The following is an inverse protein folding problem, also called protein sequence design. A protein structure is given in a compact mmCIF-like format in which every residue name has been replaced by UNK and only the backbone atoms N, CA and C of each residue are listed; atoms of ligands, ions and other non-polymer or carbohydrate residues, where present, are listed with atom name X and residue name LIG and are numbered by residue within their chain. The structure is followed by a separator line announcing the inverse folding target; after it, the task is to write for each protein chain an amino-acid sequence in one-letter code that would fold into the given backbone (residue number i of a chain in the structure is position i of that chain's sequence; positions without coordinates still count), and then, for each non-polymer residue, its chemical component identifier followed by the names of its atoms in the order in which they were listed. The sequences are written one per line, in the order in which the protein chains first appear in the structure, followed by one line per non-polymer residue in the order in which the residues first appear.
data_IF_621458703851
#
_entry.id   IF_621458703851
#
_cell.length_a   1.000
_cell.length_b   1.000
_cell.length_c   1.000
_cell.angle_alpha   90.00
_cell.angle_beta   90.00
_cell.angle_gamma   90.00
#
_symmetry.space_group_name_H-M   'P 1'
#
loop_
_entity.id
_entity.type
_entity.pdbx_description
1 polymer ?
#
# COMPACT_ATOMS: atom_id res chain seq x y z
N UNK A 1 -2.50 -16.03 -18.01
CA UNK A 1 -3.40 -16.86 -17.39
C UNK A 1 -3.92 -16.52 -16.12
N UNK A 2 -5.42 -16.03 -15.69
CA UNK A 2 -5.00 -16.52 -14.41
C UNK A 2 -5.16 -17.74 -13.77
N UNK A 3 -4.48 -17.59 -12.34
CA UNK A 3 -4.63 -18.95 -11.92
C UNK A 3 -5.71 -19.74 -10.93
N UNK A 4 -5.83 -21.10 -11.40
CA UNK A 4 -6.74 -21.81 -11.31
C UNK A 4 -8.10 -21.22 -10.12
N UNK A 5 -7.04 -21.54 -8.36
CA UNK A 5 -8.22 -21.05 -7.53
C UNK A 5 -8.35 -19.71 -7.38
N UNK A 6 -7.83 -18.85 -7.96
CA UNK A 6 -8.06 -17.63 -8.33
C UNK A 6 -9.28 -17.65 -9.27
N UNK A 7 -9.49 -18.15 -10.60
CA UNK A 7 -10.25 -17.98 -11.29
C UNK A 7 -11.49 -19.02 -10.77
N UNK A 8 -11.89 -20.13 -9.87
CA UNK A 8 -12.63 -20.41 -9.47
C UNK A 8 -13.37 -19.89 -7.91
N UNK A 9 -12.52 -18.79 -7.19
CA UNK A 9 -12.78 -17.78 -6.38
C UNK A 9 -13.60 -16.63 -7.19
N UNK A 10 -13.00 -15.87 -8.40
CA UNK A 10 -13.93 -15.17 -8.85
C UNK A 10 -15.13 -15.49 -9.22
N UNK A 11 -15.41 -16.89 -9.81
CA UNK A 11 -16.80 -17.53 -10.72
C UNK A 11 -17.39 -17.66 -9.17
N UNK A 12 -16.77 -17.96 -8.25
CA UNK A 12 -17.98 -17.89 -6.67
C UNK A 12 -18.28 -16.31 -6.57
N UNK A 13 -17.56 -15.77 -6.64
CA UNK A 13 -18.00 -14.21 -6.24
C UNK A 13 -19.52 -13.71 -6.77
N UNK A 14 -18.90 -13.85 -8.37
CA UNK A 14 -19.66 -13.43 -9.37
C UNK A 14 -21.13 -14.43 -9.74
N UNK A 15 -21.48 -15.65 -9.04
CA UNK A 15 -22.23 -16.41 -8.67
C UNK A 15 -22.75 -15.53 -7.26
N UNK A 16 -22.54 -15.21 -6.27
CA UNK A 16 -22.71 -15.15 -4.76
C UNK A 16 -24.01 -13.92 -4.74
N UNK A 17 -23.83 -13.19 -6.19
CA UNK A 17 -24.67 -11.80 -6.17
C UNK A 17 -24.68 -10.83 -5.11
N UNK A 18 -23.61 -10.41 -4.74
CA UNK A 18 -23.11 -9.79 -4.14
C UNK A 18 -23.32 -8.14 -4.95
N UNK A 19 -23.77 -7.36 -3.94
CA UNK A 19 -23.96 -5.91 -4.48
C UNK A 19 -22.39 -5.29 -4.95
N UNK A 20 -22.10 -4.46 -6.12
CA UNK A 20 -21.08 -3.81 -6.86
C UNK A 20 -20.80 -3.09 -5.42
N UNK A 21 -19.19 -2.72 -5.42
CA UNK A 21 -19.16 -1.71 -4.40
C UNK A 21 -19.40 -0.42 -4.57
N UNK A 22 -19.33 0.02 -5.90
CA UNK A 22 -19.56 1.67 -6.03
C UNK A 22 -21.23 1.70 -6.19
N UNK A 23 -22.13 0.96 -6.02
CA UNK A 23 -23.52 1.01 -5.83
C UNK A 23 -23.70 0.99 -4.32
N UNK A 24 -23.32 0.97 -3.53
CA UNK A 24 -22.92 1.06 -2.20
C UNK A 24 -22.94 2.18 -1.44
N UNK A 25 -22.98 2.39 -0.12
CA UNK A 25 -22.57 4.06 0.66
C UNK A 25 -21.52 3.58 1.06
N UNK A 26 -20.73 4.65 1.20
CA UNK A 26 -18.90 4.55 1.78
C UNK A 26 -19.34 3.54 2.96
N UNK A 27 -20.19 3.81 3.86
CA UNK A 27 -20.23 3.29 5.60
C UNK A 27 -20.54 1.59 4.74
N UNK A 28 -21.48 1.24 4.06
CA UNK A 28 -22.10 -0.11 3.35
C UNK A 28 -20.25 -0.66 3.00
N UNK A 29 -19.58 -0.18 2.23
CA UNK A 29 -18.73 -0.47 1.46
C UNK A 29 -17.64 -0.93 2.12
N UNK A 30 -17.23 -0.15 3.46
CA UNK A 30 -16.81 0.01 4.63
C UNK A 30 -16.63 -1.74 5.13
N UNK A 31 -18.16 -1.65 6.06
CA UNK A 31 -18.64 -2.97 6.66
C UNK A 31 -18.30 -3.79 6.11
N UNK A 32 -18.77 -4.14 4.29
CA UNK A 32 -19.09 -5.17 3.22
C UNK A 32 -17.62 -5.77 3.49
N UNK A 33 -16.27 -4.50 3.48
CA UNK A 33 -14.75 -5.23 3.40
C UNK A 33 -14.53 -5.60 4.61
N UNK A 34 -14.56 -5.04 5.51
CA UNK A 34 -14.12 -5.76 6.94
C UNK A 34 -15.27 -6.98 7.38
N UNK A 35 -16.23 -7.50 6.91
CA UNK A 35 -17.11 -8.30 7.44
C UNK A 35 -16.25 -9.85 6.68
N UNK A 36 -15.78 -8.96 4.58
CA UNK A 36 -15.13 -10.02 3.91
C UNK A 36 -13.69 -10.69 4.60
N UNK A 37 -13.01 -9.45 4.83
CA UNK A 37 -11.85 -10.13 5.03
C UNK A 37 -11.02 -11.25 6.03
N UNK A 38 -12.07 -11.59 6.90
CA UNK A 38 -11.59 -12.69 7.81
C UNK A 38 -11.24 -13.98 6.74
N UNK A 39 -12.33 -13.81 5.90
CA UNK A 39 -12.83 -15.13 5.05
C UNK A 39 -11.50 -15.06 3.75
N UNK A 40 -10.99 -14.35 3.51
CA UNK A 40 -10.27 -13.89 2.06
C UNK A 40 -8.34 -14.11 2.57
N UNK A 41 -8.41 -13.83 3.88
CA UNK A 41 -6.76 -14.00 4.05
C UNK A 41 -6.47 -14.74 5.02
N UNK A 42 -5.58 -15.54 5.01
CA UNK A 42 -5.16 -16.02 6.42
C UNK A 42 -4.62 -15.48 7.67
N UNK A 43 -4.96 -15.77 9.01
CA UNK A 43 -4.49 -15.16 10.09
C UNK A 43 -2.95 -15.40 10.24
N UNK A 44 -2.32 -13.34 10.24
CA UNK A 44 -0.97 -12.93 9.73
C UNK A 44 -0.44 -13.70 11.18
N UNK A 45 1.13 -14.15 11.50
CA UNK A 45 1.84 -14.75 12.57
C UNK A 45 1.12 -14.24 13.92
N UNK A 46 1.26 -15.34 14.57
CA UNK A 46 0.69 -15.00 15.98
C UNK A 46 1.74 -14.91 17.24
N UNK A 47 3.05 -14.75 16.29
CA UNK A 47 4.42 -14.50 17.25
C UNK A 47 4.73 -12.99 17.24
N UNK A 48 3.82 -11.68 16.61
CA UNK A 48 4.48 -10.49 16.40
C UNK A 48 3.20 -10.02 17.43
N UNK A 49 3.64 -9.54 18.62
CA UNK A 49 3.18 -8.73 19.50
C UNK A 49 2.87 -7.06 18.91
N UNK A 50 1.88 -6.64 19.28
CA UNK A 50 1.14 -5.47 18.85
C UNK A 50 0.70 -4.38 19.96
N UNK A 51 0.79 -2.67 19.60
CA UNK A 51 0.44 -1.93 20.14
C UNK A 51 0.07 -1.19 19.79
N UNK A 52 -1.08 -0.76 19.69
CA UNK A 52 -1.97 0.76 19.45
C UNK A 52 -1.46 2.06 19.63
N UNK A 53 -1.12 2.97 18.76
CA UNK A 53 -0.50 4.38 18.88
C UNK A 53 -1.23 5.34 19.01
N UNK A 54 -0.85 6.44 19.26
CA UNK A 54 -1.25 7.59 18.30
C UNK A 54 -0.77 8.65 17.94
N UNK A 55 -0.67 9.86 16.98
CA UNK A 55 -0.12 10.75 17.14
C UNK A 55 -1.05 11.93 16.55
N UNK A 56 -0.60 13.50 17.36
CA UNK A 56 -1.41 14.35 16.41
C UNK A 56 -1.18 14.73 14.90
N UNK A 57 -2.27 14.84 14.27
CA UNK A 57 -2.37 15.41 12.93
C UNK A 57 -2.20 16.64 13.17
N UNK A 58 -1.55 17.25 11.75
CA UNK A 58 -1.24 18.77 11.42
C UNK A 58 -2.54 20.12 11.88
N UNK A 59 -3.95 19.17 12.25
CA UNK A 59 -5.29 19.49 12.29
C UNK A 59 -5.82 19.49 13.41
N UNK A 60 -4.66 19.16 14.58
CA UNK A 60 -4.77 18.71 16.11
C UNK A 60 -5.88 17.16 16.12
N UNK A 61 -6.12 16.92 15.37
CA UNK A 61 -6.60 15.24 15.13
C UNK A 61 -6.16 14.26 16.02
N UNK A 62 -6.60 13.21 16.28
CA UNK A 62 -6.15 12.05 16.19
C UNK A 62 -5.52 11.14 15.12
N UNK A 63 -4.40 10.40 14.87
CA UNK A 63 -3.91 9.39 14.35
C UNK A 63 -3.62 8.14 14.45
N UNK A 64 -4.51 7.61 14.31
CA UNK A 64 -4.14 6.26 15.26
C UNK A 64 -3.17 5.58 14.23
N UNK A 65 -2.39 4.49 15.07
CA UNK A 65 -1.46 3.88 14.15
C UNK A 65 -1.48 2.32 15.18
N UNK A 66 -1.04 1.13 14.54
CA UNK A 66 -0.65 0.13 15.10
C UNK A 66 0.80 -0.94 15.09
N UNK A 67 1.66 -0.20 15.85
CA UNK A 67 3.03 -1.14 15.83
C UNK A 67 2.73 -2.23 15.84
N UNK A 68 3.66 -3.12 15.13
CA UNK A 68 3.86 -4.59 15.27
C UNK A 68 5.00 -4.90 15.46
N UNK A 69 5.53 -5.65 16.51
CA UNK A 69 7.00 -5.78 16.95
C UNK A 69 7.10 -7.42 16.80
N UNK A 70 7.89 -7.97 16.22
CA UNK A 70 8.84 -9.09 15.67
C UNK A 70 9.14 -8.91 16.90
N UNK A 71 9.79 -10.81 17.95
CA UNK A 71 9.99 -10.90 18.82
C UNK A 71 11.88 -10.08 18.07
N UNK A 72 12.76 -9.70 19.07
CA UNK A 72 13.90 -9.41 18.98
C UNK A 72 14.65 -8.55 20.12
N UNK A 73 16.32 -8.36 20.23
CA UNK A 73 16.99 -7.13 20.69
C UNK A 73 17.51 -6.25 19.78
N UNK A 74 17.84 -4.82 20.24
CA UNK A 74 18.06 -3.81 19.42
C UNK A 74 17.20 -3.00 18.80
N UNK A 75 17.97 -1.93 18.18
CA UNK A 75 16.98 -1.07 17.09
C UNK A 75 16.63 -2.07 16.58
N UNK A 76 15.36 -2.12 15.55
CA UNK A 76 15.04 -2.40 14.77
C UNK A 76 14.71 -1.79 13.39
N UNK A 77 15.00 -2.14 12.24
CA UNK A 77 14.35 -1.16 11.16
C UNK A 77 12.89 -1.17 11.02
N UNK A 78 12.68 0.22 10.80
CA UNK A 78 11.23 -0.20 10.97
C UNK A 78 10.35 0.14 9.35
N UNK A 79 9.03 -0.39 9.14
CA UNK A 79 8.44 -0.11 7.94
C UNK A 79 6.94 0.69 8.27
N UNK A 80 6.91 1.57 7.91
CA UNK A 80 5.87 2.62 7.98
C UNK A 80 4.85 1.82 6.75
N UNK A 81 3.60 1.03 6.95
CA UNK A 81 3.00 0.90 6.40
C UNK A 81 1.45 1.66 5.86
N UNK A 82 1.07 1.79 4.62
CA UNK A 82 -0.45 2.13 4.29
C UNK A 82 -1.14 1.50 3.79
N UNK A 83 -2.22 1.30 4.44
CA UNK A 83 -3.42 0.01 3.74
C UNK A 83 -3.77 0.92 2.72
N UNK A 84 -4.19 -0.20 1.31
CA UNK A 84 -5.04 -0.03 0.19
C UNK A 84 -6.33 0.17 0.48
N UNK A 85 -7.38 0.41 -0.25
CA UNK A 85 -8.62 0.62 -0.40
C UNK A 85 -9.18 1.96 -0.94
N UNK A 86 -8.70 2.50 -2.15
CA UNK A 86 -8.53 3.45 -2.73
C UNK A 86 -9.49 4.63 -1.87
N UNK A 87 -8.64 4.83 -0.71
CA UNK A 87 -8.83 6.08 0.22
C UNK A 87 -10.00 5.95 1.04
N UNK A 88 -11.12 4.94 0.55
CA UNK A 88 -12.49 5.34 0.38
C UNK A 88 -12.69 3.49 1.84
N UNK A 89 -12.02 2.93 1.90
CA UNK A 89 -12.08 1.45 2.65
C UNK A 89 -11.28 1.08 3.22
N UNK A 90 -10.60 -0.33 4.04
CA UNK A 90 -9.57 -0.16 4.65
C UNK A 90 -9.30 -0.15 5.83
N UNK A 91 -8.16 -0.03 6.82
CA UNK A 91 -7.94 0.26 7.85
C UNK A 91 -7.15 -1.04 8.60
N UNK A 92 -6.39 -0.56 9.94
CA UNK A 92 -5.80 -1.57 10.78
C UNK A 92 -5.77 -2.90 10.19
N UNK A 93 -7.40 -3.36 11.05
CA UNK A 93 -8.24 -4.66 10.89
C UNK A 93 -7.88 -5.15 9.41
N UNK A 94 -8.06 -4.33 8.60
CA UNK A 94 -8.21 -5.41 7.03
C UNK A 94 -6.86 -5.69 6.93
N UNK A 95 -5.65 -5.20 7.22
CA UNK A 95 -4.24 -5.24 6.63
C UNK A 95 -3.58 -5.95 8.03
N UNK A 96 -4.09 -6.51 8.93
CA UNK A 96 -3.25 -6.64 10.03
C UNK A 96 -2.72 -7.98 9.86
N UNK A 97 -3.34 -9.04 9.16
CA UNK A 97 -2.24 -10.54 8.24
C UNK A 97 -1.24 -9.88 7.76
N UNK A 98 -1.36 -9.09 6.81
CA UNK A 98 -0.52 -9.07 6.00
C UNK A 98 0.75 -8.19 6.58
N UNK A 99 0.63 -7.00 8.06
CA UNK A 99 1.41 -6.75 8.89
C UNK A 99 2.25 -7.60 9.56
N UNK A 100 1.43 -8.09 10.08
CA UNK A 100 2.06 -9.14 10.93
C UNK A 100 2.95 -10.35 10.37
N UNK A 101 2.83 -10.79 8.90
CA UNK A 101 3.44 -11.62 8.49
C UNK A 101 4.73 -10.79 8.31
N UNK A 102 4.65 -9.48 7.22
CA UNK A 102 5.68 -8.74 6.77
C UNK A 102 6.60 -8.16 8.10
N UNK A 103 6.11 -8.26 9.68
CA UNK A 103 6.82 -8.23 10.86
C UNK A 103 7.69 -9.19 11.24
N UNK A 104 6.97 -10.85 11.02
CA UNK A 104 7.39 -11.69 10.93
C UNK A 104 8.27 -12.43 10.60
N UNK A 105 8.28 -12.03 8.99
CA UNK A 105 9.45 -12.52 8.08
C UNK A 105 10.26 -11.53 7.71
N UNK A 106 10.39 -10.44 8.13
CA UNK A 106 11.18 -9.37 7.97
C UNK A 106 11.38 -8.88 9.58
N UNK A 107 13.07 -8.83 10.27
CA UNK A 107 13.00 -8.53 11.49
C UNK A 107 13.00 -6.92 11.50
N UNK A 108 12.06 -6.67 11.61
CA UNK A 108 11.26 -4.81 11.43
C UNK A 108 10.51 -4.53 12.41
N UNK A 109 9.97 -3.93 12.77
CA UNK A 109 9.24 -3.37 13.26
C UNK A 109 8.00 -2.93 12.16
N UNK A 110 6.33 -3.32 11.86
CA UNK A 110 5.89 -2.53 11.01
C UNK A 110 5.21 -1.22 12.00
N UNK A 111 4.89 -0.23 11.40
CA UNK A 111 3.97 0.62 11.94
C UNK A 111 3.10 1.19 10.64
N UNK A 112 1.60 0.52 10.83
CA UNK A 112 0.54 0.69 10.03
C UNK A 112 -0.57 2.11 10.37
N UNK A 113 -0.37 3.00 9.83
CA UNK A 113 -1.14 3.81 9.35
C UNK A 113 -2.64 4.09 9.45
N UNK A 114 -3.85 4.07 10.26
CA UNK A 114 -5.37 4.77 10.06
C UNK A 114 -5.77 5.92 9.92
N UNK A 115 -5.07 6.40 8.54
CA UNK A 115 -5.50 7.61 7.75
C UNK A 115 -7.01 8.09 7.41
N UNK A 116 -7.14 8.93 7.10
CA UNK A 116 -8.32 9.73 7.33
C UNK A 116 -9.06 9.38 6.06
N UNK A 117 -10.29 8.78 5.60
CA UNK A 117 -10.76 8.20 4.89
C UNK A 117 -11.82 9.21 4.13
N UNK A 118 -12.09 9.29 2.87
CA UNK A 118 -12.99 9.85 2.22
C UNK A 118 -14.14 9.49 2.36
N UNK A 119 -15.21 9.53 1.56
CA UNK A 119 -15.68 11.48 1.20
C UNK A 119 -15.13 12.23 2.46
N UNK A 120 -15.80 11.71 4.06
CA UNK A 120 -15.70 12.37 4.87
C UNK A 120 -14.51 13.41 5.19
N UNK A 121 -12.98 12.85 4.76
CA UNK A 121 -11.68 13.75 4.46
C UNK A 121 -11.58 13.30 3.15
N UNK A 122 -11.99 14.19 2.76
CA UNK A 122 -11.22 14.07 1.06
C UNK A 122 -9.47 14.68 0.37
N UNK A 123 -9.05 14.68 -0.45
CA UNK A 123 -7.64 14.98 -0.72
C UNK A 123 -7.42 16.27 -0.58
N UNK A 124 -6.19 16.68 0.17
CA UNK A 124 -5.29 16.00 0.29
C UNK A 124 -5.00 15.04 1.46
N UNK A 125 -6.52 14.87 2.55
CA UNK A 125 -6.13 14.29 4.06
C UNK A 125 -5.47 13.55 4.28
N UNK A 126 -5.89 12.15 3.60
CA UNK A 126 -4.76 10.70 4.03
C UNK A 126 -3.36 10.98 2.90
N UNK A 127 -3.00 11.74 2.20
CA UNK A 127 -1.37 12.47 1.90
C UNK A 127 -0.76 13.03 2.92
N UNK A 128 -1.73 14.30 3.53
CA UNK A 128 -1.32 14.61 4.93
C UNK A 128 -0.85 13.97 5.83
N UNK A 129 -2.15 13.03 6.16
CA UNK A 129 -2.14 12.03 7.12
C UNK A 129 -0.15 10.77 7.47
N UNK A 130 -0.32 10.33 6.13
CA UNK A 130 0.68 9.85 6.03
C UNK A 130 2.17 10.69 5.83
N UNK A 131 1.93 11.99 5.63
CA UNK A 131 3.50 12.84 6.11
C UNK A 131 3.35 13.32 7.50
N UNK A 132 2.25 13.41 8.07
CA UNK A 132 2.49 13.57 9.61
C UNK A 132 2.90 11.78 10.56
N UNK A 133 2.44 10.84 10.17
CA UNK A 133 2.84 9.84 10.57
C UNK A 133 4.30 9.70 10.04
N UNK A 134 4.93 9.95 9.18
CA UNK A 134 6.07 9.64 8.99
C UNK A 134 7.70 10.66 9.53
N UNK A 135 6.87 12.16 9.64
CA UNK A 135 7.67 13.03 10.33
C UNK A 135 7.54 12.24 11.81
N UNK A 136 6.32 12.32 12.52
CA UNK A 136 6.33 11.46 14.09
C UNK A 136 7.49 10.35 14.15
N UNK A 137 7.17 9.13 13.22
CA UNK A 137 8.08 7.92 13.50
C UNK A 137 9.74 8.31 13.30
N UNK A 138 9.97 9.26 12.48
CA UNK A 138 11.44 9.82 12.59
C UNK A 138 12.11 10.09 13.78
N UNK A 139 10.80 11.41 14.51
CA UNK A 139 11.05 11.69 15.47
C UNK A 139 11.12 10.95 16.83
N UNK A 140 10.43 9.82 16.78
CA UNK A 140 10.28 8.87 18.19
C UNK A 140 10.75 7.40 18.17
N UNK A 141 11.56 7.44 17.14
CA UNK A 141 11.64 6.21 16.35
C UNK A 141 12.61 5.08 17.45
N UNK A 142 13.36 5.72 18.19
CA UNK A 142 14.36 5.20 19.71
C UNK A 142 12.94 4.99 20.57
N UNK A 143 12.28 5.27 20.75
CA UNK A 143 10.92 5.52 21.92
C UNK A 143 10.03 4.05 21.04
N UNK A 144 10.44 4.01 19.70
CA UNK A 144 9.87 2.33 18.97
C UNK A 144 10.69 1.31 19.34
N UNK A 145 11.37 1.56 19.87
CA UNK A 145 12.61 0.25 19.66
C UNK A 145 13.26 0.30 18.45
N UNK A 146 13.02 1.88 17.12
CA UNK A 146 13.46 1.15 16.03
C UNK A 146 14.87 2.44 15.94
N UNK A 147 15.29 2.07 14.76
CA UNK A 147 16.17 2.45 14.11
C UNK A 147 16.17 3.90 12.97
N UNK A 148 16.20 5.23 13.32
CA UNK A 148 15.25 6.73 12.40
C UNK A 148 15.94 6.32 11.01
N UNK A 149 17.30 5.59 11.13
CA UNK A 149 18.50 5.89 9.67
C UNK A 149 17.84 4.90 8.77
N UNK A 150 16.57 3.41 9.35
CA UNK A 150 16.76 2.35 8.74
C UNK A 150 15.05 2.33 8.80
N UNK A 151 14.33 3.55 7.84
CA UNK A 151 12.85 3.73 7.83
C UNK A 151 12.66 3.37 6.43
N UNK A 152 11.71 2.21 5.99
CA UNK A 152 11.26 2.23 4.81
C UNK A 152 9.94 2.11 4.85
N UNK A 153 8.85 2.80 3.26
CA UNK A 153 7.89 2.76 3.64
C UNK A 153 7.09 1.84 2.18
N UNK A 154 5.86 1.49 3.01
CA UNK A 154 5.22 0.23 2.21
C UNK A 154 3.94 0.76 2.54
N UNK A 155 3.26 0.04 0.85
CA UNK A 155 1.58 0.17 1.31
C UNK A 155 1.24 -0.52 -0.13
N UNK A 156 -0.03 -0.68 -0.08
CA UNK A 156 -0.98 -1.57 -1.34
C UNK A 156 -2.21 -0.63 -1.82
N UNK A 157 -1.99 -0.81 -3.27
CA UNK A 157 -3.33 0.08 -3.91
C UNK A 157 -3.27 1.23 -3.86
N UNK A 158 -4.11 2.12 -2.97
CA UNK A 158 -3.92 3.37 -2.77
C UNK A 158 -2.69 3.89 -2.14
N UNK A 159 -2.76 2.93 -0.49
CA UNK A 159 -1.85 2.86 0.14
C UNK A 159 -0.35 3.19 -0.21
N UNK A 160 -0.05 2.39 -1.31
CA UNK A 160 1.46 2.84 -2.08
C UNK A 160 1.38 3.87 -2.95
N UNK A 161 0.35 4.33 -3.30
CA UNK A 161 0.18 5.63 -3.86
C UNK A 161 0.67 6.79 -2.75
N UNK A 162 0.30 6.75 -1.96
CA UNK A 162 0.27 7.48 -0.36
C UNK A 162 2.16 7.37 0.03
N UNK A 163 2.89 5.95 0.17
CA UNK A 163 3.88 5.62 0.01
C UNK A 163 4.95 6.19 -1.10
N UNK A 164 4.38 6.20 -2.42
CA UNK A 164 5.16 7.20 -3.34
C UNK A 164 5.47 8.72 -3.18
N UNK A 165 4.04 8.93 -2.99
CA UNK A 165 4.10 10.79 -2.50
C UNK A 165 4.62 10.63 -1.71
N UNK A 166 4.91 10.08 -0.65
CA UNK A 166 5.14 10.21 0.95
C UNK A 166 6.96 10.35 0.38
N UNK A 167 7.57 9.36 -0.47
CA UNK A 167 9.11 9.56 -0.84
C UNK A 167 9.51 10.71 -1.47
N UNK A 168 8.68 11.25 -2.78
CA UNK A 168 8.77 12.68 -3.11
C UNK A 168 8.92 13.46 -2.23
N UNK A 169 7.78 13.86 -1.37
CA UNK A 169 7.62 14.92 -0.13
C UNK A 169 8.91 14.72 0.01
N UNK A 170 9.47 13.69 1.26
CA UNK A 170 10.42 13.90 1.73
C UNK A 170 11.28 14.56 1.33
N UNK A 171 12.14 13.67 0.04
CA UNK A 171 13.30 14.26 -0.13
C UNK A 171 12.63 16.27 -0.85
N UNK A 172 11.74 16.44 -1.01
CA UNK A 172 11.33 18.08 -1.64
C UNK A 172 11.47 18.76 -0.03
N UNK A 173 11.31 18.33 0.84
CA UNK A 173 11.21 19.18 2.28
C UNK A 173 12.57 19.04 3.19
N UNK A 174 13.35 18.25 2.15
CA UNK A 174 14.89 17.82 2.67
C UNK A 174 14.82 17.15 3.88
N UNK A 175 13.86 16.35 4.63
CA UNK A 175 13.70 14.93 5.30
C UNK A 175 14.79 13.95 5.22
N UNK A 176 14.73 13.36 6.35
CA UNK A 176 15.58 11.89 5.99
C UNK A 176 14.66 11.18 4.91
N UNK A 177 15.29 11.02 3.77
CA UNK A 177 14.33 10.21 3.33
C UNK A 177 14.17 8.64 3.60
N UNK A 178 12.92 7.82 2.78
CA UNK A 178 12.88 6.62 3.52
C UNK A 178 14.54 5.77 3.04
N UNK A 179 14.57 4.78 3.43
CA UNK A 179 16.04 3.50 2.85
C UNK A 179 15.34 2.78 1.60
N UNK A 180 13.65 2.65 1.52
CA UNK A 180 13.41 1.91 0.85
C UNK A 180 11.52 2.11 0.57
N UNK A 181 11.49 1.73 -1.02
CA UNK A 181 10.10 2.00 -0.83
C UNK A 181 9.68 0.60 -1.45
N UNK A 182 8.33 -0.37 -0.77
CA UNK A 182 7.89 -1.21 -1.33
C UNK A 182 6.29 -0.75 -1.82
N UNK A 183 5.82 -1.23 -2.90
CA UNK A 183 4.83 -0.03 -3.52
C UNK A 183 4.13 -1.63 -4.29
N UNK A 184 3.09 -2.21 -3.64
CA UNK A 184 2.00 -3.21 -4.06
C UNK A 184 1.14 -2.51 -5.04
N UNK A 185 1.29 -3.08 -6.54
CA UNK A 185 -0.13 -2.54 -7.30
C UNK A 185 -0.55 -1.43 -7.43
N UNK A 186 0.68 -0.13 -7.20
CA UNK A 186 -0.09 1.26 -6.75
C UNK A 186 -0.73 1.86 -7.98
N UNK A 187 -1.88 2.85 -7.14
CA UNK A 187 -2.26 3.49 -8.30
C UNK A 187 -1.25 4.56 -8.29
N UNK A 188 -0.89 4.99 -9.81
CA UNK A 188 0.22 5.79 -10.37
C UNK A 188 -0.25 6.76 -10.93
N UNK A 189 -1.54 6.27 -11.76
CA UNK A 189 -2.14 7.23 -12.38
C UNK A 189 -3.74 7.89 -12.53
N UNK A 190 -4.30 8.82 -13.18
CA UNK A 190 -6.08 8.74 -12.88
C UNK A 190 -6.52 8.50 -14.84
N UNK A 191 -5.28 8.31 -15.21
CA UNK A 191 -5.35 7.88 -17.01
C UNK A 191 -5.94 6.54 -17.07
N UNK A 192 -7.52 6.61 -17.98
CA UNK A 192 -7.95 5.29 -18.58
C UNK A 192 -7.50 4.89 -19.67
N UNK A 193 -6.38 5.00 -19.98
CA UNK A 193 -6.06 4.84 -21.69
C UNK A 193 -5.34 3.92 -21.83
N UNK A 194 -4.44 3.31 -20.27
CA UNK A 194 -3.79 2.06 -20.42
C UNK A 194 -4.55 0.36 -20.98
N UNK A 195 -3.71 -0.32 -21.66
CA UNK A 195 -4.56 -1.36 -22.14
C UNK A 195 -4.91 -2.75 -20.97
N UNK A 196 -4.47 -2.62 -19.97
CA UNK A 196 -4.62 -2.66 -18.78
C UNK A 196 -6.00 -2.46 -17.95
N UNK A 197 -6.33 -1.26 -18.32
CA UNK A 197 -7.50 -0.60 -17.73
C UNK A 197 -8.69 -0.79 -18.46
N UNK A 198 -8.80 -1.78 -19.75
CA UNK A 198 -9.34 -1.95 -20.26
C UNK A 198 -9.51 -3.66 -20.65
N UNK A 199 -8.29 -4.18 -20.78
CA UNK A 199 -8.82 -5.43 -20.77
C UNK A 199 -9.10 -6.30 -19.48
N UNK A 200 -8.60 -5.43 -18.08
CA UNK A 200 -9.18 -6.21 -16.60
C UNK A 200 -10.40 -5.29 -16.40
N UNK A 201 -11.01 -4.58 -16.73
CA UNK A 201 -11.82 -3.79 -16.46
C UNK A 201 -12.90 -4.29 -15.40
N UNK A 202 -13.36 -5.49 -16.04
CA UNK A 202 -14.52 -6.43 -15.09
C UNK A 202 -14.30 -7.72 -15.01
N UNK A 203 -14.54 -8.38 -13.77
CA UNK A 203 -14.05 -9.68 -13.63
C UNK A 203 -12.72 -9.89 -12.66
N UNK A 204 -12.24 -9.11 -12.36
CA UNK A 204 -11.09 -9.48 -11.94
C UNK A 204 -10.58 -8.61 -10.62
N UNK A 205 -11.78 -9.22 -9.73
CA UNK A 205 -12.03 -8.45 -8.37
C UNK A 205 -12.08 -6.42 -8.55
N UNK A 206 -11.14 -5.91 -8.47
CA UNK A 206 -10.94 -4.91 -8.95
C UNK A 206 -11.88 -3.83 -9.83
N UNK A 207 -12.62 -3.63 -9.87
CA UNK A 207 -13.87 -3.33 -11.29
C UNK A 207 -13.91 -1.74 -11.30
N UNK A 208 -13.39 -1.04 -12.34
CA UNK A 208 -13.10 0.39 -13.37
C UNK A 208 -14.37 1.46 -12.70
N UNK A 209 -15.80 0.51 -12.89
CA UNK A 209 -16.72 1.76 -12.06
C UNK A 209 -16.34 1.87 -10.76
N UNK A 210 -15.69 0.69 -9.77
CA UNK A 210 -15.65 0.99 -8.35
C UNK A 210 -14.34 2.13 -8.11
N UNK A 211 -13.14 1.82 -9.01
CA UNK A 211 -11.82 2.58 -9.03
C UNK A 211 -12.50 3.80 -9.39
N UNK A 212 -13.27 4.31 -10.52
CA UNK A 212 -13.80 5.99 -10.44
C UNK A 212 -14.63 6.12 -9.59
N UNK A 213 -15.54 5.38 -8.84
CA UNK A 213 -16.32 5.52 -7.37
C UNK A 213 -15.62 6.38 -6.24
N UNK A 214 -14.17 5.11 -5.96
CA UNK A 214 -13.39 5.32 -5.25
C UNK A 214 -12.94 7.00 -5.43
N UNK A 215 -12.56 7.46 -6.85
CA UNK A 215 -11.27 8.45 -7.37
C UNK A 215 -12.47 9.99 -7.28
N UNK A 216 -13.57 9.40 -7.30
CA UNK A 216 -15.05 10.79 -6.95
C UNK A 216 -14.92 11.10 -5.99
N UNK A 217 -14.85 10.26 -4.99
CA UNK A 217 -15.14 10.40 -3.47
C UNK A 217 -13.58 11.27 -2.76
N UNK A 218 -13.00 10.51 -3.16
CA UNK A 218 -11.64 10.99 -2.74
C UNK A 218 -11.25 12.51 -3.34
N UNK A 219 -11.16 12.77 -4.67
CA UNK A 219 -11.03 13.73 -5.47
C UNK A 219 -11.81 15.01 -4.96
N UNK A 220 -13.32 14.42 -5.09
CA UNK A 220 -14.04 15.42 -5.13
C UNK A 220 -14.29 16.16 -6.82
N UNK A 221 -15.61 16.86 -7.19
CA UNK A 221 -15.72 17.42 -8.10
C UNK A 221 -14.76 18.63 -8.59
N UNK A 222 -14.11 19.43 -7.79
CA UNK A 222 -13.24 19.89 -7.89
C UNK A 222 -11.63 19.40 -7.97
N UNK A 223 -11.18 18.48 -7.41
CA UNK A 223 -10.43 17.75 -7.42
C UNK A 223 -9.19 17.30 -8.87
N UNK A 224 -7.75 17.86 -8.76
CA UNK A 224 -7.32 17.84 -10.00
C UNK A 224 -6.79 16.34 -10.41
N UNK A 225 -7.14 15.41 -10.89
CA UNK A 225 -6.59 14.46 -11.42
C UNK A 225 -5.01 13.99 -11.36
N UNK A 226 -4.62 15.49 -12.02
CA UNK A 226 -3.19 15.18 -12.19
C UNK A 226 -2.40 15.33 -11.54
N UNK A 227 -2.93 16.05 -10.00
CA UNK A 227 -2.00 15.91 -9.12
C UNK A 227 -1.16 15.09 -8.91
N UNK A 228 0.54 15.37 -8.73
CA UNK A 228 0.98 13.88 -8.76
C UNK A 228 1.17 13.18 -7.16
N UNK A 229 0.29 13.97 -6.19
CA UNK A 229 0.01 13.27 -4.87
C UNK A 229 -1.01 12.19 -5.15
N UNK A 230 -1.62 12.47 -6.09
CA UNK A 230 -2.97 11.21 -6.13
C UNK A 230 -2.23 10.50 -7.61
N UNK A 231 -1.46 11.07 -8.42
CA UNK A 231 -1.31 10.58 -9.75
C UNK A 231 -0.14 10.44 -9.82
N UNK A 232 1.36 9.58 -9.03
CA UNK A 232 2.58 9.47 -9.23
C UNK A 232 3.32 9.83 -10.67
N UNK A 233 2.94 9.62 -11.49
CA UNK A 233 3.12 9.47 -12.89
C UNK A 233 3.14 11.03 -13.44
N UNK A 234 2.66 11.90 -12.72
CA UNK A 234 2.56 13.26 -13.45
C UNK A 234 3.58 14.20 -12.30
N UNK A 235 4.16 13.19 -11.62
CA UNK A 235 5.59 14.44 -10.92
C UNK A 235 6.57 14.56 -12.19
N UNK A 236 7.14 15.51 -12.25
CA UNK A 236 8.04 15.98 -12.52
C UNK A 236 9.76 15.78 -12.88
N UNK A 237 10.15 15.76 -11.62
CA UNK A 237 11.41 15.08 -11.30
C UNK A 237 11.59 14.14 -10.01
N UNK A 238 11.75 12.49 -10.44
CA UNK A 238 11.96 11.45 -9.36
C UNK A 238 13.65 11.32 -9.08
N UNK A 239 14.18 12.10 -9.81
CA UNK A 239 15.92 12.06 -8.73
C UNK A 239 15.59 11.51 -7.77
N UNK A 240 16.89 11.29 -7.01
CA UNK A 240 17.04 10.96 -5.72
C UNK A 240 15.65 10.37 -4.84
N UNK A 241 15.11 9.51 -5.38
CA UNK A 241 13.78 8.68 -4.46
C UNK A 241 14.96 7.73 -4.02
N UNK A 242 14.60 6.59 -2.57
CA UNK A 242 14.66 5.76 -2.10
C UNK A 242 14.48 4.89 -3.35
N UNK A 243 15.43 3.31 -3.27
CA UNK A 243 14.84 2.31 -3.93
C UNK A 243 13.65 2.04 -4.17
N UNK A 244 13.48 1.29 -5.07
CA UNK A 244 12.01 0.70 -5.18
C UNK A 244 11.45 -0.44 -5.45
N UNK A 245 10.83 -1.20 -5.10
CA UNK A 245 10.19 -2.56 -5.42
C UNK A 245 9.22 -2.85 -5.36
N UNK A 246 8.97 -2.76 -6.91
CA UNK A 246 7.01 -2.58 -7.52
C UNK A 246 6.93 -3.75 -7.59
N UNK A 247 5.72 -4.26 -6.75
CA UNK A 247 5.03 -5.31 -7.25
C UNK A 247 4.02 -5.44 -7.77
N UNK A 248 3.66 -6.28 -9.03
CA UNK A 248 2.20 -6.19 -9.76
C UNK A 248 1.51 -7.62 -10.03
N UNK A 249 0.67 -7.54 -10.81
CA UNK A 249 -0.51 -8.69 -10.86
C UNK A 249 -1.03 -8.59 -12.23
N UNK A 250 -0.58 -10.04 -12.53
CA UNK A 250 -0.49 -10.09 -14.34
C UNK A 250 -2.48 -9.76 -14.99
N UNK A 251 -3.27 -9.63 -13.77
CA UNK A 251 -4.56 -9.58 -14.46
C UNK A 251 -5.37 -8.40 -13.51
N UNK A 252 -4.58 -7.68 -13.30
CA UNK A 252 -4.78 -5.93 -12.37
C UNK A 252 -4.81 -4.89 -13.94
N UNK A 253 -5.94 -3.91 -13.51
CA UNK A 253 -5.59 -2.96 -14.52
C UNK A 253 -4.44 -1.75 -14.25
N UNK A 254 -4.20 -1.89 -13.07
CA UNK A 254 -3.01 -0.98 -12.66
C UNK A 254 -1.66 -1.23 -13.05
N UNK A 255 -1.67 -2.41 -13.91
CA UNK A 255 -0.42 -3.22 -14.13
C UNK A 255 0.59 -2.02 -14.93
N UNK A 256 0.04 -1.46 -16.08
CA UNK A 256 0.71 -0.96 -17.11
C UNK A 256 1.50 0.73 -16.37
N UNK A 257 0.43 1.33 -15.64
CA UNK A 257 0.46 2.44 -14.80
C UNK A 257 1.82 1.88 -13.86
N UNK A 258 1.65 0.92 -13.29
CA UNK A 258 2.70 0.36 -12.33
C UNK A 258 4.03 0.05 -12.96
N UNK A 259 3.68 -0.73 -14.19
CA UNK A 259 5.64 -0.23 -15.12
C UNK A 259 5.60 0.73 -15.38
N UNK A 260 5.09 1.84 -16.10
CA UNK A 260 5.12 2.78 -16.52
C UNK A 260 6.03 3.80 -15.46
N UNK A 261 5.02 3.78 -13.97
CA UNK A 261 5.98 4.49 -12.65
C UNK A 261 7.38 4.01 -12.87
N UNK A 262 7.63 2.65 -12.09
CA UNK A 262 8.97 1.56 -12.72
C UNK A 262 10.06 2.28 -13.43
N UNK A 263 9.82 2.45 -14.82
CA UNK A 263 9.96 3.20 -16.01
C UNK A 263 10.66 4.55 -15.64
N UNK A 264 9.87 5.10 -15.34
CA UNK A 264 10.39 7.06 -14.78
C UNK A 264 10.88 6.94 -13.77
N UNK A 265 11.70 5.65 -12.74
CA UNK A 265 12.26 5.65 -11.41
C UNK A 265 13.59 5.31 -12.16
N UNK A 266 13.75 4.54 -13.24
CA UNK A 266 14.62 4.12 -13.77
C UNK A 266 15.47 5.10 -14.72
N UNK A 267 14.07 5.94 -15.60
CA UNK A 267 15.21 6.93 -16.44
C UNK A 267 15.22 8.30 -15.21
N UNK A 268 14.80 8.04 -14.33
CA UNK A 268 15.40 9.56 -13.04
C UNK A 268 17.04 8.87 -12.93
N UNK A 269 17.52 7.56 -13.27
CA UNK A 269 18.38 7.33 -12.14
C UNK A 269 18.09 6.60 -11.11
N UNK A 270 16.97 5.89 -10.54
CA UNK A 270 16.82 5.86 -9.03
C UNK A 270 16.34 3.90 -9.23
N UNK A 271 17.02 3.16 -8.42
CA UNK A 271 16.92 1.75 -8.59
C UNK A 271 15.20 1.47 -8.36
N UNK A 272 14.96 0.75 -9.39
CA UNK A 272 13.62 0.05 -9.54
C UNK A 272 13.01 -0.99 -9.83
N UNK A 273 12.81 -2.07 -9.00
CA UNK A 273 12.90 -3.83 -8.99
C UNK A 273 11.18 -3.96 -9.63
N UNK A 274 10.97 -3.96 -10.71
CA UNK A 274 9.26 -4.16 -10.85
C UNK A 274 9.18 -5.67 -11.31
N UNK A 275 8.15 -6.26 -10.34
CA UNK A 275 7.99 -7.54 -10.91
C UNK A 275 6.61 -8.00 -10.69
N UNK A 276 6.13 -8.39 -11.46
CA UNK A 276 5.07 -9.12 -12.14
C UNK A 276 4.47 -10.51 -11.92
N UNK A 277 3.58 -10.54 -10.81
CA UNK A 277 3.00 -11.82 -10.33
C UNK A 277 2.14 -12.36 -11.57
N UNK A 278 2.71 -13.39 -12.67
CA UNK A 278 1.60 -14.38 -13.30
C UNK A 278 0.30 -14.57 -12.96
N UNK A 279 -1.21 -14.45 -13.21
CA UNK A 279 -2.15 -14.93 -13.11
C UNK A 279 -2.90 -14.48 -11.57
N UNK A 280 -2.44 -13.46 -10.87
CA UNK A 280 -2.89 -12.90 -10.27
C UNK A 280 -3.62 -11.60 -10.19
N UNK A 281 -4.38 -11.13 -9.65
CA UNK A 281 -5.50 -10.14 -9.82
C UNK A 281 -4.83 -8.69 -8.53
N UNK A 282 -5.16 -7.94 -8.61
CA UNK A 282 -5.24 -7.07 -7.71
C UNK A 282 -5.92 -7.25 -6.34
N UNK A 283 -4.92 -6.59 -5.49
CA UNK A 283 -5.23 -6.98 -4.12
C UNK A 283 -4.56 -8.70 -3.57
N UNK A 284 -4.02 -9.21 -4.03
CA UNK A 284 -3.84 -10.92 -4.33
C UNK A 284 -2.56 -10.76 -2.65
N UNK A 285 -1.93 -10.25 -2.24
CA UNK A 285 -1.27 -10.26 -1.14
C UNK A 285 -2.00 -10.35 -0.58
N UNK A 286 -3.38 -9.90 0.07
CA UNK A 286 -3.99 -10.30 1.13
C UNK A 286 -4.87 -11.39 0.72
N UNK A 287 -5.12 -12.66 -0.38
CA UNK A 287 -5.60 -13.51 -0.73
C UNK A 287 -5.00 -14.73 -0.06
N UNK A 288 -4.61 -14.87 1.18
CA UNK A 288 -3.86 -15.85 1.68
C UNK A 288 -4.49 -17.65 1.67
N UNK A 289 -6.25 -17.43 2.08
CA UNK A 289 -7.15 -17.88 1.71
C UNK A 289 -7.43 -18.96 0.37
N UNK A 290 -7.14 -18.16 -0.35
CA UNK A 290 -7.18 -18.51 -2.07
C UNK A 290 -6.41 -18.99 -2.51
N UNK A 291 -5.05 -18.04 -2.95
CA UNK A 291 -3.85 -18.30 -3.40
C UNK A 291 -2.94 -18.58 -2.51
N UNK A 292 -1.95 -19.52 -2.61
CA UNK A 292 -0.47 -19.60 -1.99
C UNK A 292 0.73 -18.44 -2.40
N UNK A 293 0.33 -17.79 -3.52
CA UNK A 293 1.38 -16.79 -4.06
C UNK A 293 1.07 -15.38 -2.85
N UNK A 294 -0.33 -15.16 -2.72
CA UNK A 294 -0.47 -14.24 -1.25
C UNK A 294 1.30 -14.39 -0.46
N UNK A 295 1.16 -15.62 0.17
CA UNK A 295 2.24 -16.01 1.38
C UNK A 295 3.54 -15.78 0.05
N UNK A 296 3.57 -16.05 -0.77
CA UNK A 296 4.70 -16.12 -1.72
C UNK A 296 5.50 -14.82 -1.64
N UNK A 297 4.11 -13.57 -2.15
CA UNK A 297 4.92 -12.18 -2.35
C UNK A 297 5.48 -11.45 -1.03
N UNK A 298 4.83 -12.01 0.14
CA UNK A 298 5.01 -11.69 1.33
C UNK A 298 6.47 -12.33 2.03
N UNK A 299 6.94 -13.36 1.35
CA UNK A 299 8.02 -13.19 1.36
C UNK A 299 9.22 -13.07 1.04
N UNK A 300 9.08 -12.41 -0.35
CA UNK A 300 9.79 -11.64 -1.67
C UNK A 300 9.91 -10.75 -1.03
N UNK A 301 8.88 -9.61 -0.42
CA UNK A 301 9.01 -8.10 -0.09
C UNK A 301 10.18 -8.24 1.18
N UNK A 302 9.42 -9.36 2.04
CA UNK A 302 10.55 -10.02 3.05
C UNK A 302 11.94 -9.85 2.55
N UNK A 303 12.16 -10.70 2.08
CA UNK A 303 13.73 -11.09 1.31
C UNK A 303 14.25 -9.68 0.72
N UNK A 304 13.69 -8.85 -0.09
CA UNK A 304 13.60 -7.70 -0.87
C UNK A 304 14.54 -6.07 0.39
N UNK A 305 13.31 -6.48 1.68
CA UNK A 305 13.06 -4.98 2.73
C UNK A 305 15.00 -6.14 3.27
N UNK A 306 15.10 -7.05 3.83
CA UNK A 306 16.26 -7.72 4.23
C UNK A 306 17.60 -6.87 3.49
N UNK A 307 17.30 -7.04 2.04
CA UNK A 307 18.61 -6.45 1.67
C UNK A 307 18.92 -4.95 2.11
N UNK A 308 17.42 -4.39 1.83
CA UNK A 308 17.49 -2.85 1.48
C UNK A 308 17.86 -2.01 3.24
N UNK A 309 17.45 -3.32 4.35
CA UNK A 309 17.90 -2.82 5.89
C UNK A 309 19.17 -3.06 5.94
N UNK A 310 19.92 -3.79 5.07
CA UNK A 310 21.06 -4.57 5.54
C UNK A 310 22.36 -2.88 5.78
N UNK A 311 23.32 -2.62 6.36
CA UNK A 311 23.97 -1.78 6.56
C UNK A 311 24.78 -1.52 5.40
N UNK A 312 24.83 -0.42 4.82
CA UNK A 312 25.47 0.10 3.73
C UNK A 312 27.17 -0.61 4.09
N UNK A 313 27.18 -1.63 3.34
CA UNK A 313 28.77 -2.12 3.63
C UNK A 313 30.16 -0.88 3.42
N UNK A 314 30.85 -0.90 4.73
CA UNK A 314 31.68 0.06 4.36
C UNK A 314 32.45 0.13 3.31
N UNK A 315 32.53 1.40 2.41
CA UNK A 315 33.21 1.70 1.25
C UNK A 315 34.23 1.91 1.72
#
# INVERSE_FOLDING_TARGET
MLQPDLAAFLEMVAAGGGRPMHTCTPAQARADYDAATPMLDTPGSPRVDTRLLNTARRDGGRLPMRLYLPAGGGALPLLLFFHGGGYCIGGLESHDSLCRDLAALTPCAVLAVDYRLAPEHRFPAAVEDAWDAYRWALGNAAALGCDASRVAVCGDSAGATLATGLAIASRDAGLAPPTAQVLLYPCTSADEDFDTRRRYATGYLLEAETLRWMYRHYLGDAGNPRDWRFAPLECQDLSGLAPAHIVLAECDMLTDEGLAYGQRLRDAGVRADCVVYPGMVHDFARLGNIVSEAMQVRRDIAAWLAGAFAPAAAR
#
